data_IF_894285054699
#
_entry.id   IF_894285054699
#
_cell.length_a   1.000
_cell.length_b   1.000
_cell.length_c   1.000
_cell.angle_alpha   90.00
_cell.angle_beta   90.00
_cell.angle_gamma   90.00
#
_symmetry.space_group_name_H-M   'P 1'
#
loop_
_entity.id
_entity.type
_entity.pdbx_description
1 polymer ?
#
# COMPACT_ATOMS: atom_id res chain seq x y z
N UNK A 1 -24.10 -9.95 -27.22
CA UNK A 1 -23.23 -11.21 -27.60
C UNK A 1 -21.67 -10.31 -25.95
N UNK A 2 -21.67 -11.49 -24.81
CA UNK A 2 -20.51 -11.53 -24.30
C UNK A 2 -19.19 -12.06 -25.01
N UNK A 3 -18.85 -10.54 -24.81
CA UNK A 3 -17.13 -10.70 -25.40
C UNK A 3 -16.51 -12.15 -24.21
N UNK A 4 -15.68 -12.49 -25.01
CA UNK A 4 -15.08 -13.98 -24.13
C UNK A 4 -13.76 -13.06 -23.33
N UNK A 5 -13.51 -13.58 -22.34
CA UNK A 5 -13.13 -13.01 -21.25
C UNK A 5 -11.78 -12.94 -21.83
N UNK A 6 -10.86 -11.39 -21.68
CA UNK A 6 -10.10 -10.81 -22.12
C UNK A 6 -8.99 -11.50 -21.09
N UNK A 7 -8.10 -12.17 -21.36
CA UNK A 7 -6.69 -13.27 -20.17
C UNK A 7 -5.48 -12.47 -20.59
N UNK A 8 -5.26 -11.26 -21.43
CA UNK A 8 -4.16 -10.48 -21.83
C UNK A 8 -3.76 -9.61 -20.44
N UNK A 9 -2.86 -9.83 -20.17
CA UNK A 9 -2.33 -9.03 -18.58
C UNK A 9 -2.28 -7.62 -19.21
N UNK A 10 -1.51 -7.44 -20.37
CA UNK A 10 -1.26 -6.13 -20.24
C UNK A 10 -2.53 -5.07 -21.05
N UNK A 11 -3.50 -6.09 -21.14
CA UNK A 11 -4.56 -5.12 -21.45
C UNK A 11 -5.29 -4.72 -20.28
N UNK A 12 -5.35 -5.91 -19.71
CA UNK A 12 -6.44 -5.82 -18.00
C UNK A 12 -5.16 -4.38 -17.38
N UNK A 13 -4.26 -4.63 -17.33
CA UNK A 13 -2.90 -3.71 -16.17
C UNK A 13 -3.29 -2.38 -16.55
N UNK A 14 -2.95 -2.25 -17.87
CA UNK A 14 -2.30 -0.67 -18.63
C UNK A 14 -3.37 -0.10 -19.58
N UNK A 15 -3.86 -0.87 -20.40
CA UNK A 15 -5.06 -0.36 -21.31
C UNK A 15 -4.40 0.41 -22.38
N UNK A 16 -3.17 0.27 -22.58
CA UNK A 16 -2.57 1.09 -24.16
C UNK A 16 -3.64 2.21 -24.93
N UNK A 17 -4.20 1.03 -25.14
CA UNK A 17 -5.04 1.20 -26.61
C UNK A 17 -6.09 1.57 -26.70
N UNK A 18 -6.64 1.36 -24.98
CA UNK A 18 -8.20 1.96 -24.90
C UNK A 18 -8.43 3.72 -24.91
N UNK A 19 -9.25 4.14 -25.54
CA UNK A 19 -9.81 5.01 -25.87
C UNK A 19 -10.34 6.01 -24.40
N UNK A 20 -9.62 7.07 -24.07
CA UNK A 20 -9.63 7.64 -22.87
C UNK A 20 -10.90 8.52 -22.59
N UNK A 21 -11.56 8.23 -21.49
CA UNK A 21 -12.90 9.00 -20.96
C UNK A 21 -12.29 10.19 -19.87
N UNK A 22 -13.13 10.76 -19.84
CA UNK A 22 -13.17 12.26 -18.85
C UNK A 22 -12.99 11.21 -17.37
N UNK A 23 -13.72 10.38 -16.92
CA UNK A 23 -13.67 9.48 -15.93
C UNK A 23 -12.16 9.16 -15.76
N UNK A 24 -11.45 8.44 -16.14
CA UNK A 24 -10.99 7.61 -16.12
C UNK A 24 -9.37 8.69 -16.43
N UNK A 25 -9.29 9.84 -16.99
CA UNK A 25 -8.46 11.39 -16.48
C UNK A 25 -8.57 11.58 -15.39
N UNK A 26 -9.45 11.96 -14.52
CA UNK A 26 -10.19 12.26 -12.91
C UNK A 26 -9.57 11.18 -12.08
N UNK A 27 -9.67 10.01 -12.14
CA UNK A 27 -9.69 8.84 -11.52
C UNK A 27 -8.10 8.90 -11.46
N UNK A 28 -7.38 8.60 -12.44
CA UNK A 28 -6.03 8.71 -12.57
C UNK A 28 -5.15 9.69 -11.81
N UNK A 29 -5.65 11.20 -12.17
CA UNK A 29 -5.08 12.94 -11.62
C UNK A 29 -5.35 11.86 -10.00
N UNK A 30 -6.76 11.84 -9.30
CA UNK A 30 -6.87 10.93 -7.59
C UNK A 30 -6.13 10.58 -7.03
N UNK A 31 -5.94 9.37 -7.75
CA UNK A 31 -4.66 8.41 -7.91
C UNK A 31 -3.24 8.95 -7.79
N UNK A 32 -3.17 9.45 -8.81
CA UNK A 32 -1.66 9.95 -8.70
C UNK A 32 -1.55 11.11 -7.27
N UNK A 33 -2.36 12.07 -7.03
CA UNK A 33 -2.72 12.66 -6.17
C UNK A 33 -2.62 12.17 -4.67
N UNK A 34 -3.03 10.75 -4.47
CA UNK A 34 -2.95 10.39 -2.90
C UNK A 34 -1.18 9.73 -3.15
N UNK A 35 -1.03 9.25 -4.53
CA UNK A 35 0.58 8.65 -3.96
C UNK A 35 1.63 10.34 -3.79
N UNK A 36 1.70 11.01 -4.11
CA UNK A 36 1.80 12.22 -4.21
C UNK A 36 2.00 13.05 -2.66
N UNK A 37 0.92 13.22 -2.08
CA UNK A 37 0.44 13.49 -0.72
C UNK A 37 0.71 12.47 0.12
N UNK A 38 0.42 11.18 0.09
CA UNK A 38 1.09 10.26 1.14
C UNK A 38 2.82 9.99 0.96
N UNK A 39 2.82 10.39 0.01
CA UNK A 39 4.68 10.57 -0.45
C UNK A 39 5.46 11.46 0.87
N UNK A 40 4.66 13.06 0.58
CA UNK A 40 5.07 13.63 1.48
C UNK A 40 4.62 13.53 2.69
N UNK A 41 3.30 12.98 3.28
CA UNK A 41 2.93 12.60 4.65
C UNK A 41 3.80 11.78 5.31
N UNK A 42 4.25 10.56 4.53
CA UNK A 42 5.15 9.71 4.76
C UNK A 42 6.73 10.39 4.98
N UNK A 43 6.93 10.88 3.75
CA UNK A 43 8.80 12.03 4.33
C UNK A 43 8.76 12.69 5.38
N UNK A 44 7.89 13.68 5.58
CA UNK A 44 7.19 14.32 7.05
C UNK A 44 7.46 13.41 8.54
N UNK A 45 6.57 12.68 8.05
CA UNK A 45 6.79 11.89 9.79
C UNK A 45 7.76 11.01 9.83
N UNK A 46 8.72 10.46 9.26
CA UNK A 46 9.82 9.97 9.09
C UNK A 46 11.00 10.86 9.50
N UNK A 47 10.92 12.20 8.98
CA UNK A 47 11.70 13.24 8.82
C UNK A 47 11.51 13.52 10.47
N UNK A 48 10.35 13.78 10.98
CA UNK A 48 10.39 14.21 12.43
C UNK A 48 10.68 12.88 13.84
N UNK A 49 10.51 11.83 12.67
CA UNK A 49 10.67 11.07 13.51
C UNK A 49 11.87 10.46 13.63
N UNK A 50 12.81 11.17 13.11
CA UNK A 50 13.96 10.59 13.05
C UNK A 50 15.09 11.43 13.83
N UNK A 51 14.41 12.78 14.03
CA UNK A 51 15.47 13.68 14.90
C UNK A 51 15.36 13.06 16.51
N UNK A 52 14.33 11.70 16.94
CA UNK A 52 14.32 11.25 18.13
C UNK A 52 14.84 10.10 18.35
N UNK A 53 15.73 9.63 17.40
CA UNK A 53 16.90 8.72 17.30
C UNK A 53 18.39 9.19 17.23
N UNK A 54 18.75 8.78 18.42
CA UNK A 54 20.16 9.03 18.73
C UNK A 54 21.28 7.83 17.51
N UNK A 55 20.65 7.21 17.37
CA UNK A 55 21.71 5.94 17.79
C UNK A 55 20.54 4.67 16.49
N UNK A 56 21.85 3.74 15.86
CA UNK A 56 21.84 3.07 14.88
C UNK A 56 21.34 1.97 15.48
N UNK A 57 20.54 1.25 16.19
CA UNK A 57 20.75 -0.21 17.03
C UNK A 57 20.68 -1.66 15.98
N UNK A 58 19.74 -1.70 14.27
CA UNK A 58 19.94 -2.64 13.66
C UNK A 58 19.83 -2.10 12.21
N UNK A 59 21.18 -1.99 11.79
CA UNK A 59 20.75 -2.07 9.88
C UNK A 59 20.02 -2.72 9.69
N UNK A 60 19.19 -2.85 8.73
CA UNK A 60 18.49 -3.69 8.20
C UNK A 60 18.21 -2.95 6.73
N UNK A 61 17.91 -3.67 5.36
CA UNK A 61 17.66 -3.35 4.09
C UNK A 61 19.33 -2.61 3.68
N UNK A 62 18.95 -1.62 3.24
CA UNK A 62 20.08 -0.91 2.69
C UNK A 62 20.88 -0.31 3.70
N UNK A 63 20.41 0.14 5.05
CA UNK A 63 21.12 0.74 5.47
C UNK A 63 22.61 -0.33 6.16
N UNK A 64 22.31 -1.51 5.85
CA UNK A 64 23.33 -2.53 5.53
C UNK A 64 24.61 -2.49 4.84
N UNK A 65 24.22 -1.72 4.02
CA UNK A 65 25.35 -0.93 2.14
C UNK A 65 25.47 0.76 2.82
N UNK A 66 25.16 1.48 3.40
CA UNK A 66 25.07 3.09 2.60
C UNK A 66 24.89 2.85 4.45
N UNK A 67 26.27 4.14 5.20
CA UNK A 67 26.17 5.02 6.33
C UNK A 67 24.84 5.48 6.17
N UNK A 68 23.84 5.30 6.84
CA UNK A 68 22.90 6.30 7.54
C UNK A 68 22.90 7.21 8.85
N UNK A 69 23.86 7.28 9.18
CA UNK A 69 24.37 7.71 10.36
C UNK A 69 24.13 9.53 10.16
N UNK A 70 24.51 10.02 9.18
CA UNK A 70 24.18 11.72 8.36
C UNK A 70 22.65 11.76 8.82
N UNK A 71 21.77 11.06 8.72
CA UNK A 71 20.42 11.71 8.91
C UNK A 71 20.36 11.88 10.62
N UNK A 72 21.57 11.35 11.21
CA UNK A 72 21.06 11.20 13.00
C UNK A 72 21.37 12.82 13.43
N UNK A 73 20.86 12.80 14.72
CA UNK A 73 21.75 13.99 15.60
C UNK A 73 21.88 15.35 14.55
N UNK A 74 21.07 15.76 13.64
CA UNK A 74 20.53 16.89 12.98
C UNK A 74 19.17 17.05 12.02
N UNK A 75 19.41 18.21 11.50
CA UNK A 75 17.88 18.48 11.19
C UNK A 75 17.74 18.40 9.18
N UNK A 76 18.48 17.37 8.65
CA UNK A 76 18.73 16.97 7.53
C UNK A 76 17.61 15.94 7.21
N UNK A 77 16.91 15.26 7.92
CA UNK A 77 15.86 14.28 7.56
C UNK A 77 14.66 15.30 7.45
N UNK A 78 14.61 16.99 7.97
CA UNK A 78 13.49 17.85 7.18
C UNK A 78 14.04 18.28 6.49
N UNK A 79 15.13 18.72 5.67
CA UNK A 79 15.50 19.02 4.67
C UNK A 79 15.43 17.97 3.19
N UNK A 80 15.17 16.42 3.65
CA UNK A 80 15.38 15.34 2.66
C UNK A 80 13.95 15.55 2.72
N UNK A 81 12.70 15.20 3.75
CA UNK A 81 11.34 15.78 3.33
C UNK A 81 11.11 17.03 2.68
N UNK A 82 11.39 18.14 3.03
CA UNK A 82 11.01 18.99 1.91
C UNK A 82 11.10 19.03 0.55
N UNK A 83 12.79 18.62 0.18
CA UNK A 83 13.42 17.86 -1.12
C UNK A 83 12.34 17.17 -1.71
N UNK A 84 11.96 16.25 -0.95
CA UNK A 84 11.41 15.19 -1.33
C UNK A 84 9.53 15.71 -2.16
N UNK A 85 8.88 16.83 -1.13
CA UNK A 85 8.20 17.29 -1.21
C UNK A 85 8.12 18.05 -2.68
N UNK A 86 9.13 18.68 -2.75
CA UNK A 86 9.68 19.96 -3.80
C UNK A 86 9.44 18.88 -5.00
N UNK A 87 9.86 17.76 -5.42
CA UNK A 87 10.22 16.74 -6.34
C UNK A 87 8.95 16.11 -6.62
N UNK A 88 7.65 15.70 -5.66
CA UNK A 88 6.66 14.95 -5.57
C UNK A 88 5.88 16.16 -6.70
N UNK A 89 5.81 17.72 -6.19
CA UNK A 89 5.02 17.96 -6.62
C UNK A 89 5.67 18.39 -8.47
N UNK A 90 6.60 18.65 -8.46
CA UNK A 90 7.22 19.16 -10.10
C UNK A 90 6.58 17.86 -10.64
N UNK A 91 6.97 16.19 -10.24
CA UNK A 91 6.53 15.56 -10.81
C UNK A 91 5.15 15.39 -11.12
N UNK A 92 4.10 15.40 -10.36
CA UNK A 92 2.53 15.93 -10.44
C UNK A 92 2.34 17.08 -11.42
N UNK A 93 3.55 18.40 -11.07
CA UNK A 93 3.08 19.38 -12.34
C UNK A 93 3.63 18.95 -13.91
N UNK A 94 3.86 17.98 -13.80
CA UNK A 94 5.07 17.04 -15.22
C UNK A 94 5.96 18.25 -15.22
N UNK A 95 7.16 18.99 -14.84
CA UNK A 95 8.14 19.83 -14.53
C UNK A 95 9.15 18.62 -14.64
N UNK A 96 9.69 18.11 -16.16
CA UNK A 96 10.91 17.17 -15.74
C UNK A 96 10.09 15.56 -15.61
N UNK A 97 11.80 14.76 -15.72
CA UNK A 97 11.23 13.47 -16.32
C UNK A 97 11.95 12.39 -14.73
N UNK A 98 12.97 13.39 -14.20
CA UNK A 98 13.50 12.51 -13.43
C UNK A 98 12.32 12.99 -11.80
N UNK A 99 11.89 13.72 -11.49
CA UNK A 99 11.33 14.49 -10.29
C UNK A 99 11.13 13.23 -9.13
N UNK A 100 10.18 12.17 -9.54
CA UNK A 100 9.60 11.32 -8.96
C UNK A 100 10.50 10.10 -8.84
N UNK A 101 11.27 10.25 -9.64
CA UNK A 101 12.56 9.02 -9.41
C UNK A 101 13.40 9.58 -8.85
N UNK A 102 13.73 10.83 -8.37
CA UNK A 102 14.78 11.15 -7.60
C UNK A 102 13.77 11.25 -6.08
N UNK A 103 12.80 11.48 -5.96
CA UNK A 103 11.89 11.78 -4.79
C UNK A 103 12.14 10.27 -4.30
N UNK A 104 11.81 9.07 -5.10
CA UNK A 104 11.96 7.79 -4.93
C UNK A 104 13.14 6.63 -4.07
N UNK A 105 14.06 7.86 -4.62
CA UNK A 105 15.43 7.31 -4.04
C UNK A 105 15.20 8.08 -2.73
N UNK A 106 15.54 9.36 -2.80
CA UNK A 106 15.09 10.05 -1.21
C UNK A 106 14.43 9.43 -0.63
N UNK A 107 13.07 8.93 -0.69
CA UNK A 107 12.21 8.58 0.51
C UNK A 107 12.77 7.01 0.99
N UNK A 108 13.50 6.31 -0.02
CA UNK A 108 14.45 4.97 0.18
C UNK A 108 15.61 5.95 1.32
N UNK A 109 16.01 6.62 1.39
CA UNK A 109 16.99 7.23 2.31
C UNK A 109 16.37 7.57 3.72
N UNK A 110 15.28 8.12 3.57
CA UNK A 110 14.74 8.57 4.84
C UNK A 110 13.82 7.09 5.19
N UNK A 111 13.20 6.26 4.89
CA UNK A 111 13.05 4.99 5.31
C UNK A 111 13.83 4.33 5.73
N UNK A 112 15.12 4.40 5.36
CA UNK A 112 16.26 3.63 5.95
C UNK A 112 16.68 4.13 7.41
N UNK A 113 16.46 5.71 7.24
CA UNK A 113 17.07 6.34 8.74
C UNK A 113 16.15 6.24 9.82
N UNK A 114 14.67 6.48 9.07
CA UNK A 114 14.17 6.14 10.28
C UNK A 114 13.59 4.45 11.02
N UNK A 115 14.02 3.58 10.22
CA UNK A 115 13.77 2.04 10.02
C UNK A 115 14.67 1.41 10.84
N UNK A 116 16.34 2.13 11.32
CA UNK A 116 17.10 1.69 12.35
C UNK A 116 17.12 1.41 13.40
N UNK A 117 15.82 1.22 14.21
CA UNK A 117 15.76 0.57 15.74
C UNK A 117 14.68 -0.95 15.30
N UNK A 118 14.92 -1.40 13.99
CA UNK A 118 14.15 -2.82 13.59
C UNK A 118 12.72 -3.08 13.46
N UNK A 119 12.03 -1.64 13.48
CA UNK A 119 10.17 -1.85 12.87
C UNK A 119 10.72 -1.62 11.35
N UNK A 120 9.55 -2.50 10.82
CA UNK A 120 9.61 -2.21 9.60
C UNK A 120 8.14 -1.94 9.19
N UNK A 121 7.85 -1.18 8.48
CA UNK A 121 5.98 -0.67 8.38
C UNK A 121 5.95 -1.33 6.98
N UNK A 122 4.83 -1.89 7.21
CA UNK A 122 4.13 -2.41 5.76
C UNK A 122 3.18 -1.79 5.40
N UNK A 123 2.90 -0.66 5.73
CA UNK A 123 2.16 0.22 4.79
C UNK A 123 1.84 0.92 4.52
N UNK A 124 3.29 1.76 4.27
CA UNK A 124 3.95 2.34 3.52
C UNK A 124 4.66 1.87 2.12
N UNK A 125 4.66 0.96 1.94
CA UNK A 125 5.45 -0.16 0.83
C UNK A 125 4.62 0.21 -0.15
N UNK A 126 3.27 0.07 -0.48
CA UNK A 126 2.14 0.55 -1.18
C UNK A 126 2.45 2.14 -1.81
N UNK A 127 1.99 2.82 -1.20
CA UNK A 127 2.83 4.24 -1.66
C UNK A 127 4.18 3.90 -2.05
N UNK A 128 5.11 3.93 -1.74
CA UNK A 128 6.44 3.61 -2.70
C UNK A 128 6.54 3.37 -3.61
N UNK A 129 5.50 1.58 -3.93
CA UNK A 129 5.97 1.47 -5.09
C UNK A 129 4.97 2.10 -6.07
N UNK A 130 3.62 2.78 -5.94
CA UNK A 130 3.45 3.55 -6.38
C UNK A 130 3.88 4.74 -7.14
N UNK A 131 4.88 5.64 -6.34
CA UNK A 131 5.90 6.57 -6.64
C UNK A 131 6.63 5.68 -7.56
N UNK A 132 6.87 4.72 -7.56
CA UNK A 132 8.16 3.59 -8.25
C UNK A 132 7.44 3.89 -9.95
N UNK A 133 6.43 3.50 -9.50
CA UNK A 133 5.12 3.19 -10.71
C UNK A 133 5.25 4.25 -11.37
N UNK A 134 4.74 5.65 -10.86
CA UNK A 134 5.17 6.65 -11.92
C UNK A 134 6.13 6.99 -12.18
N UNK A 135 7.11 6.97 -11.63
CA UNK A 135 8.94 7.36 -11.85
C UNK A 135 9.14 6.76 -12.99
N UNK A 136 8.72 5.32 -12.99
CA UNK A 136 9.28 4.26 -14.36
C UNK A 136 8.32 4.84 -15.25
N UNK A 137 7.27 5.59 -15.66
CA UNK A 137 6.14 5.83 -16.10
C UNK A 137 6.98 6.94 -16.80
N UNK A 138 7.13 8.30 -16.03
CA UNK A 138 7.61 9.56 -16.55
C UNK A 138 8.82 9.03 -17.27
N UNK A 139 9.46 8.41 -16.85
CA UNK A 139 11.12 7.22 -17.66
C UNK A 139 10.94 7.02 -18.55
N UNK A 140 10.01 6.13 -18.95
CA UNK A 140 10.10 4.99 -20.18
C UNK A 140 8.77 5.51 -21.48
N UNK A 141 7.62 6.14 -20.50
CA UNK A 141 6.53 6.90 -21.92
C UNK A 141 6.75 7.90 -21.93
N UNK A 142 6.43 8.46 -23.16
CA UNK A 142 6.30 9.76 -24.00
C UNK A 142 5.10 10.83 -23.67
N UNK A 143 4.46 10.10 -23.92
CA UNK A 143 2.93 11.00 -23.56
C UNK A 143 2.60 10.48 -22.13
N UNK A 144 2.05 11.62 -21.96
CA UNK A 144 1.19 11.60 -20.80
C UNK A 144 0.13 10.48 -20.26
N UNK A 145 -0.74 10.11 -21.44
CA UNK A 145 -1.54 9.13 -21.37
C UNK A 145 -1.05 7.86 -20.71
N UNK A 146 0.11 7.15 -21.69
CA UNK A 146 0.59 6.35 -21.06
C UNK A 146 1.56 6.17 -20.03
N UNK A 147 1.96 6.94 -19.58
CA UNK A 147 2.85 7.42 -18.69
C UNK A 147 1.54 7.33 -16.84
N UNK A 148 0.20 7.72 -17.09
CA UNK A 148 -0.69 7.87 -15.94
C UNK A 148 -0.80 6.67 -16.18
N UNK A 149 -1.49 5.35 -16.97
CA UNK A 149 -1.84 4.49 -17.42
C UNK A 149 -0.88 2.96 -16.44
N UNK A 150 0.46 3.43 -16.93
CA UNK A 150 1.59 2.75 -16.57
C UNK A 150 1.85 2.90 -15.11
N UNK A 151 1.95 3.94 -14.40
CA UNK A 151 1.77 3.95 -13.13
C UNK A 151 0.61 3.43 -12.26
N UNK A 152 -0.39 3.60 -12.80
CA UNK A 152 -1.42 2.83 -12.25
C UNK A 152 -1.46 1.18 -12.80
N UNK A 153 -1.37 0.76 -13.26
CA UNK A 153 -1.09 -0.47 -14.26
C UNK A 153 0.06 -1.63 -12.90
N UNK A 154 0.99 -0.71 -12.65
CA UNK A 154 1.95 -0.81 -12.10
C UNK A 154 1.73 -1.07 -10.99
N UNK A 155 1.16 -0.14 -10.17
CA UNK A 155 0.32 -0.26 -8.72
C UNK A 155 -0.51 -1.65 -8.55
N UNK A 156 -1.24 -1.67 -9.62
CA UNK A 156 -2.04 -2.66 -9.62
C UNK A 156 -1.46 -4.48 -9.78
N UNK A 157 -0.21 -4.10 -10.29
CA UNK A 157 0.57 -5.34 -10.63
C UNK A 157 1.01 -5.76 -9.30
N UNK A 158 1.65 -4.61 -9.06
CA UNK A 158 2.51 -4.64 -7.56
C UNK A 158 1.33 -4.97 -6.08
N UNK A 159 0.30 -4.70 -5.92
CA UNK A 159 -0.67 -4.94 -4.98
C UNK A 159 -1.07 -6.31 -5.07
N UNK A 160 -1.68 -6.90 -6.47
CA UNK A 160 -1.44 -8.59 -6.65
C UNK A 160 -0.30 -9.22 -5.96
N UNK A 161 1.20 -8.85 -6.49
CA UNK A 161 1.97 -9.54 -6.33
C UNK A 161 2.67 -9.70 -4.94
N UNK A 162 2.57 -8.59 -4.15
CA UNK A 162 2.99 -8.20 -3.00
C UNK A 162 1.81 -9.42 -1.49
N UNK A 163 0.57 -9.18 -1.71
CA UNK A 163 -0.48 -10.41 -1.40
C UNK A 163 0.15 -11.43 -1.58
N UNK A 164 -0.07 -11.93 -2.71
CA UNK A 164 -0.22 -13.27 -3.08
C UNK A 164 1.68 -13.81 -2.89
N UNK A 165 2.32 -12.86 -2.58
CA UNK A 165 3.71 -13.44 -2.15
C UNK A 165 4.32 -13.10 -0.77
N UNK A 166 2.88 -12.31 -0.34
CA UNK A 166 2.74 -12.82 1.60
C UNK A 166 1.86 -14.13 1.57
N UNK A 167 0.92 -14.39 1.08
CA UNK A 167 0.57 -15.63 1.76
C UNK A 167 1.24 -16.67 0.69
N UNK A 168 2.14 -16.90 0.09
CA UNK A 168 2.94 -17.81 0.03
C UNK A 168 4.26 -17.99 1.02
N UNK A 169 4.84 -17.18 1.86
CA UNK A 169 5.55 -17.24 2.38
C UNK A 169 5.04 -17.35 3.49
N UNK A 170 4.06 -17.17 4.19
CA UNK A 170 2.83 -17.98 5.10
C UNK A 170 2.99 -19.32 4.51
N UNK A 171 2.71 -19.67 3.76
CA UNK A 171 2.64 -20.92 3.44
C UNK A 171 3.78 -21.71 3.23
N UNK A 172 4.98 -21.36 2.89
CA UNK A 172 6.68 -21.93 3.37
C UNK A 172 6.77 -22.16 4.49
N UNK A 173 6.28 -20.71 5.11
CA UNK A 173 7.02 -20.82 6.51
C UNK A 173 6.42 -21.83 7.43
N UNK A 174 4.90 -21.98 7.18
CA UNK A 174 4.23 -23.21 8.39
C UNK A 174 3.05 -24.07 6.95
N UNK A 175 2.99 -23.83 6.26
CA UNK A 175 2.37 -24.45 5.34
C UNK A 175 0.67 -24.23 5.36
N UNK A 176 -0.05 -25.13 5.14
CA UNK A 176 -1.89 -24.90 5.30
C UNK A 176 -2.09 -24.68 6.45
N UNK A 177 -1.48 -25.07 7.49
CA UNK A 177 -1.79 -24.68 9.00
C UNK A 177 -1.03 -23.44 9.69
N UNK A 178 -0.86 -22.87 8.75
CA UNK A 178 -0.30 -21.28 9.48
C UNK A 178 -1.87 -20.58 9.64
N UNK A 179 -3.00 -21.21 8.93
CA UNK A 179 -4.35 -20.66 9.36
C UNK A 179 -4.79 -21.02 10.69
N UNK A 180 -3.98 -22.26 11.78
CA UNK A 180 -4.35 -22.44 12.88
C UNK A 180 -4.55 -21.33 13.66
N UNK A 181 -6.09 -21.44 14.22
CA UNK A 181 -6.45 -20.13 15.26
C UNK A 181 -5.38 -19.89 16.27
N UNK A 182 -4.72 -20.75 16.69
CA UNK A 182 -3.67 -20.73 17.97
C UNK A 182 -2.52 -19.24 17.71
N UNK A 183 -2.86 -19.09 16.72
CA UNK A 183 -1.73 -18.00 16.28
C UNK A 183 -2.36 -17.09 15.72
N UNK A 184 -3.85 -16.75 16.21
CA UNK A 184 -4.82 -15.73 16.21
C UNK A 184 -4.09 -15.34 18.04
N UNK A 185 -4.84 -16.33 18.37
CA UNK A 185 -4.90 -16.19 20.21
C UNK A 185 -3.44 -15.17 20.24
N UNK A 186 -2.47 -16.30 19.71
CA UNK A 186 -0.80 -15.54 20.14
C UNK A 186 -1.10 -14.26 19.77
N UNK A 187 -1.08 -13.68 18.51
CA UNK A 187 -1.51 -12.21 18.15
C UNK A 187 -2.39 -11.29 19.08
N UNK A 188 -3.44 -11.72 19.04
CA UNK A 188 -4.48 -11.25 20.27
C UNK A 188 -3.44 -10.90 21.32
N UNK A 189 -3.09 -11.95 22.02
CA UNK A 189 -2.10 -12.09 23.77
C UNK A 189 -1.25 -10.92 23.33
N UNK A 190 -0.44 -11.54 22.14
CA UNK A 190 0.83 -10.31 22.26
C UNK A 190 0.69 -8.81 22.27
N UNK A 191 -0.52 -8.28 21.14
CA UNK A 191 -1.05 -7.11 21.30
C UNK A 191 -1.98 -6.74 22.68
N UNK A 192 -2.56 -6.99 23.54
CA UNK A 192 -2.84 -7.18 24.81
C UNK A 192 -1.56 -6.85 25.69
N UNK A 193 -0.60 -7.54 25.74
CA UNK A 193 0.56 -6.91 26.13
C UNK A 193 1.00 -5.55 26.23
N UNK A 194 1.16 -5.65 25.06
CA UNK A 194 1.11 -4.00 24.40
C UNK A 194 0.68 -3.01 24.81
N UNK A 195 -0.61 -3.06 24.99
CA UNK A 195 -1.84 -2.54 25.60
C UNK A 195 -1.53 -2.14 26.89
N UNK A 196 -1.39 -3.64 28.19
CA UNK A 196 -1.04 -3.60 29.56
C UNK A 196 0.41 -2.59 29.40
N UNK A 197 1.28 -2.31 29.04
CA UNK A 197 2.37 -2.21 28.94
C UNK A 197 2.13 -0.67 28.97
N UNK A 198 1.55 -0.36 28.02
CA UNK A 198 0.61 1.49 27.80
C UNK A 198 0.07 2.07 28.80
N UNK A 199 -1.36 1.03 28.95
CA UNK A 199 -2.37 1.67 29.55
C UNK A 199 -2.76 1.17 30.86
N UNK A 200 -2.03 0.14 31.02
CA UNK A 200 -1.78 -0.41 32.93
C UNK A 200 -3.43 -1.52 32.82
N UNK A 201 -4.42 -1.77 31.51
CA UNK A 201 -5.40 -2.24 31.66
C UNK A 201 -5.52 -2.80 30.12
N UNK A 202 -6.07 -3.98 29.48
CA UNK A 202 -6.59 -4.53 28.37
C UNK A 202 -8.30 -4.54 28.56
N UNK A 203 -8.98 -3.32 27.10
CA UNK A 203 -10.08 -4.53 27.08
C UNK A 203 -10.37 -4.92 25.72
N UNK A 204 -10.83 -6.15 25.47
CA UNK A 204 -10.96 -6.82 24.40
C UNK A 204 -12.25 -6.50 23.95
N UNK A 205 -11.66 -6.26 22.21
CA UNK A 205 -13.29 -6.10 21.89
C UNK A 205 -14.09 -7.34 21.45
N UNK A 206 -15.55 -7.37 21.41
CA UNK A 206 -16.18 -8.09 20.83
C UNK A 206 -15.65 -9.99 20.22
N UNK A 207 -14.27 -8.46 19.01
CA UNK A 207 -14.26 -9.66 17.74
C UNK A 207 -13.24 -10.25 18.26
N UNK A 208 -12.37 -9.88 19.38
CA UNK A 208 -11.15 -10.63 19.94
C UNK A 208 -11.91 -11.43 20.87
N UNK A 209 -12.84 -11.24 21.75
CA UNK A 209 -13.59 -12.30 22.67
C UNK A 209 -14.12 -13.55 21.87
N UNK A 210 -14.88 -13.04 20.07
CA UNK A 210 -15.16 -14.03 19.68
C UNK A 210 -14.31 -15.21 19.12
N UNK A 211 -12.65 -14.59 19.00
CA UNK A 211 -11.69 -15.27 18.31
C UNK A 211 -11.14 -15.97 19.35
N UNK A 212 -11.11 -15.51 20.71
CA UNK A 212 -10.88 -16.45 21.71
C UNK A 212 -11.72 -17.41 22.30
N UNK A 213 -12.79 -17.52 21.96
CA UNK A 213 -13.91 -18.28 22.42
C UNK A 213 -13.95 -19.47 21.97
N UNK A 214 -13.73 -18.91 20.51
CA UNK A 214 -13.40 -20.46 19.68
C UNK A 214 -12.57 -20.73 18.83
N UNK A 215 -11.30 -21.64 18.69
CA UNK A 215 -10.67 -22.14 18.02
C UNK A 215 -10.47 -22.07 16.46
N UNK A 216 -12.55 -22.65 16.26
CA UNK A 216 -12.47 -22.61 15.03
C UNK A 216 -13.04 -21.46 14.30
N UNK A 217 -13.35 -20.90 15.44
CA UNK A 217 -13.27 -19.24 14.61
C UNK A 217 -12.50 -18.53 14.27
N UNK A 218 -11.42 -18.52 15.22
CA UNK A 218 -9.71 -17.93 15.12
C UNK A 218 -9.31 -18.39 13.94
N UNK A 219 -9.74 -19.93 13.87
CA UNK A 219 -8.93 -20.54 12.76
C UNK A 219 -9.67 -20.38 10.83
N UNK A 220 -10.78 -19.91 10.93
CA UNK A 220 -11.76 -19.39 10.01
C UNK A 220 -10.88 -17.83 9.37
N UNK A 221 -11.14 -17.18 10.60
CA UNK A 221 -10.59 -15.50 10.40
C UNK A 221 -9.34 -15.49 9.72
N UNK A 222 -8.28 -16.44 9.73
CA UNK A 222 -6.84 -16.19 9.43
C UNK A 222 -7.15 -17.31 8.06
N UNK A 223 -7.66 -18.26 7.53
CA UNK A 223 -8.09 -18.85 6.98
C UNK A 223 -8.42 -18.15 5.56
N UNK A 224 -9.62 -17.32 5.81
CA UNK A 224 -9.94 -16.15 4.85
C UNK A 224 -8.92 -14.92 4.25
N UNK A 225 -8.42 -14.42 5.40
CA UNK A 225 -7.13 -14.07 5.03
C UNK A 225 -5.79 -14.34 4.21
N UNK A 226 -5.88 -15.55 4.53
CA UNK A 226 -4.81 -16.33 3.35
C UNK A 226 -5.19 -16.67 2.45
N UNK A 227 -6.83 -16.91 2.40
CA UNK A 227 -7.16 -17.00 0.62
C UNK A 227 -7.43 -15.91 -0.08
N UNK A 228 -7.47 -14.68 0.47
CA UNK A 228 -7.66 -13.37 0.23
C UNK A 228 -6.39 -13.22 -0.45
N UNK A 229 -5.27 -13.20 0.50
CA UNK A 229 -3.69 -12.87 -0.01
C UNK A 229 -3.64 -14.07 -0.95
N UNK A 230 -3.25 -15.06 -1.19
CA UNK A 230 -3.45 -16.08 -1.61
C UNK A 230 -3.91 -16.03 -3.38
N UNK A 231 -5.27 -15.62 -3.39
CA UNK A 231 -5.83 -15.22 -4.68
C UNK A 231 -5.71 -13.46 -4.90
N UNK A 232 -4.62 -13.05 -4.21
CA UNK A 232 -4.82 -11.44 -4.68
C UNK A 232 -4.13 -11.02 -6.04
N UNK A 233 -3.44 -11.91 -6.88
CA UNK A 233 -3.08 -11.70 -8.52
C UNK A 233 -4.15 -11.82 -9.03
N UNK A 234 -5.37 -12.19 -8.73
CA UNK A 234 -6.61 -11.85 -9.82
C UNK A 234 -7.19 -10.39 -9.84
N UNK A 235 -6.65 -9.71 -9.17
CA UNK A 235 -6.22 -8.48 -8.70
C UNK A 235 -6.12 -7.69 -10.38
N UNK A 236 -4.58 -8.21 -11.14
CA UNK A 236 -5.12 -8.09 -12.65
C UNK A 236 -5.72 -8.21 -13.52
N UNK A 237 -6.78 -8.83 -13.54
CA UNK A 237 -8.31 -9.17 -14.38
C UNK A 237 -9.02 -7.91 -13.60
N UNK A 238 -9.66 -7.26 -14.71
CA UNK A 238 -10.74 -6.07 -14.37
C UNK A 238 -11.79 -6.70 -13.88
N UNK A 239 -12.61 -8.27 -14.55
CA UNK A 239 -13.49 -8.39 -14.26
C UNK A 239 -13.44 -9.02 -12.63
N UNK A 240 -12.39 -9.66 -11.65
CA UNK A 240 -12.58 -9.87 -10.79
C UNK A 240 -11.89 -8.72 -10.11
N UNK A 241 -11.10 -7.68 -10.43
CA UNK A 241 -10.24 -6.70 -9.43
C UNK A 241 -10.92 -6.44 -8.35
N UNK A 242 -11.93 -5.63 -8.72
CA UNK A 242 -13.00 -5.20 -7.26
C UNK A 242 -13.45 -6.16 -6.21
N UNK A 243 -13.68 -7.59 -6.57
CA UNK A 243 -14.48 -8.74 -5.76
C UNK A 243 -12.89 -9.07 -4.45
N UNK A 244 -11.60 -9.04 -5.68
CA UNK A 244 -10.71 -9.32 -4.64
C UNK A 244 -10.50 -8.41 -3.99
N UNK A 245 -9.97 -6.89 -4.11
CA UNK A 245 -9.45 -5.93 -3.79
C UNK A 245 -10.74 -5.41 -2.22
N UNK A 246 -11.85 -6.01 -2.67
CA UNK A 246 -12.84 -5.69 -1.07
C UNK A 246 -12.61 -6.93 -0.30
N UNK A 247 -11.94 -8.27 -0.69
CA UNK A 247 -11.81 -9.30 0.10
C UNK A 247 -10.70 -9.32 1.01
N UNK A 248 -9.31 -8.34 0.11
CA UNK A 248 -8.22 -7.70 0.58
C UNK A 248 -8.49 -6.16 1.81
N UNK A 249 -9.88 -6.12 1.52
CA UNK A 249 -9.74 -4.55 2.29
C UNK A 249 -10.69 -5.07 3.92
N UNK A 250 -11.33 -6.83 3.60
CA UNK A 250 -12.01 -6.76 4.36
C UNK A 250 -11.19 -7.76 5.40
N UNK A 251 -10.18 -8.11 4.58
CA UNK A 251 -8.83 -9.16 5.46
C UNK A 251 -7.86 -7.43 6.39
N UNK A 252 -7.86 -6.30 5.96
CA UNK A 252 -7.76 -5.20 6.65
C UNK A 252 -8.33 -4.84 7.77
N UNK A 253 -9.60 -4.70 7.25
CA UNK A 253 -10.61 -4.94 8.49
C UNK A 253 -10.96 -5.94 9.74
N UNK A 254 -10.21 -6.88 9.13
CA UNK A 254 -9.99 -8.19 10.17
C UNK A 254 -9.28 -8.35 11.31
N UNK A 255 -7.65 -7.84 10.45
CA UNK A 255 -6.58 -7.47 11.01
C UNK A 255 -6.62 -6.24 12.16
N UNK A 256 -7.30 -5.63 11.86
CA UNK A 256 -8.09 -3.59 12.55
C UNK A 256 -8.67 -4.49 13.62
N UNK A 257 -9.80 -5.09 13.57
CA UNK A 257 -10.66 -5.71 14.93
C UNK A 257 -10.06 -7.02 15.52
N UNK A 258 -9.18 -7.55 15.36
CA UNK A 258 -8.53 -8.42 15.85
C UNK A 258 -7.78 -8.28 16.95
N UNK A 259 -6.48 -7.21 15.70
CA UNK A 259 -4.71 -6.90 16.55
C UNK A 259 -4.82 -5.81 16.93
N UNK A 260 -6.19 -4.93 16.60
CA UNK A 260 -5.79 -3.20 16.91
C UNK A 260 -4.61 -2.66 15.97
N UNK A 261 -4.14 -3.41 14.80
CA UNK A 261 -3.35 -2.80 13.67
C UNK A 261 -4.26 -2.29 12.49
N UNK A 262 -3.70 -0.91 12.50
CA UNK A 262 -4.45 0.04 11.04
C UNK A 262 -3.66 0.17 10.24
N UNK A 263 -3.44 -0.34 8.91
CA UNK A 263 -2.28 0.31 8.10
C UNK A 263 -3.57 0.97 7.24
N UNK A 264 -3.42 2.44 7.18
CA UNK A 264 -4.04 3.06 6.93
C UNK A 264 -4.26 3.66 5.60
N UNK A 265 -2.96 4.19 5.43
CA UNK A 265 -2.41 4.74 3.85
C UNK A 265 -2.43 3.09 2.75
N UNK A 266 -2.82 1.83 3.60
CA UNK A 266 -3.18 0.87 2.55
C UNK A 266 -4.52 0.73 2.31
N UNK A 267 -4.91 1.04 3.85
CA UNK A 267 -6.87 0.92 3.15
C UNK A 267 -7.07 1.71 2.52
N UNK A 268 -6.69 3.22 2.77
CA UNK A 268 -6.91 4.78 1.40
C UNK A 268 -6.97 3.57 0.19
N UNK A 269 -5.70 3.36 0.17
CA UNK A 269 -5.17 3.21 -1.13
C UNK A 269 -6.09 1.93 -2.00
N UNK A 270 -6.75 1.06 -1.23
CA UNK A 270 -7.13 0.22 -1.38
C UNK A 270 -8.85 0.52 -1.88
N UNK A 271 -9.38 0.93 -1.07
CA UNK A 271 -10.79 1.83 -1.25
C UNK A 271 -10.38 2.67 -2.61
N UNK A 272 -9.15 3.36 -2.98
CA UNK A 272 -9.27 4.22 -4.53
C UNK A 272 -9.14 3.15 -5.40
N UNK A 273 -8.12 2.51 -5.17
CA UNK A 273 -8.66 1.23 -6.35
C UNK A 273 -9.31 0.28 -6.25
N UNK A 274 -10.24 -0.06 -5.74
CA UNK A 274 -11.08 -1.04 -5.27
C UNK A 274 -12.13 -0.91 -6.12
N UNK A 275 -13.09 0.38 -6.33
CA UNK A 275 -13.89 0.47 -6.96
C UNK A 275 -13.78 1.20 -8.35
N UNK A 276 -14.86 1.15 -9.57
CA UNK A 276 -14.72 1.69 -10.92
C UNK A 276 -15.19 3.23 -10.51
N UNK A 277 -14.28 4.00 -9.99
CA UNK A 277 -14.74 5.03 -10.31
C UNK A 277 -14.59 6.46 -11.52
N UNK A 278 -13.58 5.70 -12.07
CA UNK A 278 -13.92 6.11 -13.64
C UNK A 278 -15.11 5.95 -14.21
N UNK A 279 -15.64 4.64 -13.94
CA UNK A 279 -17.68 4.44 -14.64
C UNK A 279 -18.17 5.51 -13.89
N UNK A 280 -18.32 5.19 -12.83
CA UNK A 280 -18.98 6.68 -11.85
C UNK A 280 -18.80 7.81 -12.34
N UNK A 281 -17.55 8.40 -11.87
CA UNK A 281 -17.60 9.42 -12.68
C UNK A 281 -17.95 9.79 -13.99
N UNK A 282 -17.78 9.33 -15.56
CA UNK A 282 -18.16 9.30 -16.29
C UNK A 282 -20.09 9.37 -16.30
N UNK A 283 -20.92 8.58 -15.21
CA UNK A 283 -21.88 8.51 -15.36
C UNK A 283 -22.53 9.81 -14.69
N UNK A 284 -21.41 10.26 -13.54
CA UNK A 284 -22.03 11.43 -13.05
C UNK A 284 -21.98 13.09 -14.15
N UNK A 285 -20.98 12.68 -14.86
CA UNK A 285 -20.71 13.88 -15.78
C UNK A 285 -21.89 13.86 -17.23
N UNK A 286 -22.14 12.73 -17.52
CA UNK A 286 -23.00 12.74 -18.40
C UNK A 286 -24.55 13.11 -17.96
N UNK A 287 -24.97 12.58 -17.06
CA UNK A 287 -26.23 13.11 -15.85
C UNK A 287 -25.94 14.91 -16.39
N UNK A 288 -25.45 15.33 -16.06
CA UNK A 288 -24.86 16.93 -15.59
C UNK A 288 -25.31 17.39 -16.68
N UNK A 289 -24.91 16.92 -18.27
CA UNK A 289 -24.60 17.67 -19.25
C UNK A 289 -26.07 17.38 -19.76
N UNK A 290 -26.62 16.71 -19.24
CA UNK A 290 -28.64 16.77 -19.78
C UNK A 290 -29.71 17.40 -19.08
N UNK A 291 -29.15 17.80 -17.47
CA UNK A 291 -29.84 18.56 -16.94
C UNK A 291 -29.28 20.01 -17.48
#
# INVERSE_FOLDING_TARGET
MRQAPNWNLMDNLFEFDRAESSGQIIFRKIFESFIVLGTMYLAWTWGQYTLRISDIVLPLGLARYVDISFMHGNTLPLWNAGLISVLVLLGWARLGRWPYAIAFVLLIIQYAARFTLGEIPHSSNLVGMGLLGFACGQLFYPDETSRSRFGLGFTYFFLGLAYTSAAISKLVASGITWSDGRHLWMWINEKAVDEIARSGFVELNFVQELALSSLLIATLFLAFGLIAELFSWLVWFRRTRMWVMLAILGLHVGIWLTMDILFILSVYELIILAFPWDEWIDKMLERRRRA
#
